data_IF_393533686523
#
_entry.id   IF_393533686523
#
_cell.length_a   1.000
_cell.length_b   1.000
_cell.length_c   1.000
_cell.angle_alpha   90.00
_cell.angle_beta   90.00
_cell.angle_gamma   90.00
#
_symmetry.space_group_name_H-M   'P 1'
#
loop_
_entity.id
_entity.type
_entity.pdbx_description
1 polymer ?
#
# COMPACT_ATOMS: atom_id res chain seq x y z
N UNK A 1 -1.79 -9.57 -29.04
CA UNK A 1 -2.81 -10.41 -27.74
C UNK A 1 -1.82 -11.22 -26.92
N UNK A 2 -1.37 -10.97 -25.80
CA UNK A 2 -1.03 -12.09 -24.87
C UNK A 2 -1.82 -12.41 -24.00
N UNK A 3 -1.53 -13.82 -23.87
CA UNK A 3 -2.30 -14.38 -22.68
C UNK A 3 -1.66 -14.60 -21.26
N UNK A 4 -2.25 -14.05 -20.39
CA UNK A 4 -1.68 -13.99 -18.78
C UNK A 4 -2.51 -14.93 -18.05
N UNK A 5 -1.77 -15.84 -16.91
CA UNK A 5 -2.75 -16.61 -15.92
C UNK A 5 -2.34 -16.20 -14.57
N UNK A 6 -3.46 -15.94 -13.90
CA UNK A 6 -3.22 -15.59 -12.48
C UNK A 6 -3.85 -16.40 -11.26
N UNK A 7 -3.61 -16.59 -10.57
CA UNK A 7 -4.13 -16.92 -9.39
C UNK A 7 -5.20 -15.73 -8.33
N UNK A 8 -6.08 -16.24 -8.45
CA UNK A 8 -7.08 -15.09 -7.70
C UNK A 8 -7.53 -15.85 -6.70
N UNK A 9 -8.58 -15.15 -5.35
CA UNK A 9 -9.28 -16.03 -4.49
C UNK A 9 -10.65 -17.06 -5.25
N UNK A 10 -10.92 -17.83 -4.33
CA UNK A 10 -12.55 -18.22 -5.07
C UNK A 10 -13.86 -16.85 -4.88
N UNK A 11 -13.90 -16.03 -4.01
CA UNK A 11 -14.45 -14.95 -3.88
C UNK A 11 -13.90 -13.99 -4.70
N UNK A 12 -13.01 -13.99 -5.32
CA UNK A 12 -12.43 -12.65 -6.42
C UNK A 12 -13.26 -13.49 -8.17
N UNK A 13 -13.00 -14.63 -8.01
CA UNK A 13 -13.55 -15.18 -9.03
C UNK A 13 -14.87 -15.33 -9.22
N UNK A 14 -16.19 -15.54 -8.24
CA UNK A 14 -17.24 -15.19 -8.20
C UNK A 14 -17.85 -13.76 -8.59
N UNK A 15 -17.23 -12.76 -8.05
CA UNK A 15 -17.39 -11.26 -8.08
C UNK A 15 -16.63 -11.00 -9.95
N UNK A 16 -15.99 -11.82 -10.10
CA UNK A 16 -15.66 -11.33 -11.58
C UNK A 16 -16.98 -11.84 -12.53
N UNK A 17 -17.77 -13.56 -12.28
CA UNK A 17 -17.97 -13.55 -13.09
C UNK A 17 -19.46 -12.90 -13.11
N UNK A 18 -20.15 -12.45 -11.87
CA UNK A 18 -21.18 -11.63 -11.66
C UNK A 18 -21.11 -10.28 -12.05
N UNK A 19 -20.07 -9.72 -12.20
CA UNK A 19 -19.70 -8.25 -13.01
C UNK A 19 -19.25 -8.31 -14.18
N UNK A 20 -19.17 -9.49 -14.92
CA UNK A 20 -19.09 -9.40 -16.02
C UNK A 20 -20.25 -10.09 -17.03
N UNK A 21 -21.14 -10.48 -16.35
CA UNK A 21 -22.39 -10.69 -16.94
C UNK A 21 -22.85 -9.70 -16.90
N UNK A 22 -23.61 -8.62 -15.87
CA UNK A 22 -24.30 -7.55 -15.86
C UNK A 22 -24.38 -6.52 -17.14
N UNK A 23 -23.13 -6.51 -17.58
CA UNK A 23 -22.78 -5.49 -18.71
C UNK A 23 -22.51 -6.15 -19.64
N UNK A 24 -22.86 -7.50 -20.22
CA UNK A 24 -22.09 -8.55 -20.84
C UNK A 24 -20.77 -9.07 -21.37
N UNK A 25 -20.04 -7.99 -20.61
CA UNK A 25 -18.80 -8.41 -21.15
C UNK A 25 -17.68 -9.67 -20.76
N UNK A 26 -16.69 -9.84 -21.42
CA UNK A 26 -15.82 -10.82 -20.76
C UNK A 26 -15.38 -10.98 -19.70
N UNK A 27 -14.85 -11.99 -18.74
CA UNK A 27 -14.04 -10.97 -17.69
C UNK A 27 -13.08 -10.64 -17.82
N UNK A 28 -12.09 -11.11 -18.93
CA UNK A 28 -10.47 -10.41 -19.52
C UNK A 28 -10.93 -9.52 -19.68
N UNK A 29 -12.36 -8.72 -20.04
CA UNK A 29 -12.22 -7.63 -20.81
C UNK A 29 -12.55 -6.50 -19.25
N UNK A 30 -13.21 -7.19 -18.22
CA UNK A 30 -13.12 -6.93 -17.23
C UNK A 30 -12.07 -6.27 -16.34
N UNK A 31 -11.31 -7.51 -16.20
CA UNK A 31 -9.66 -7.27 -15.82
C UNK A 31 -9.27 -6.45 -16.64
N UNK A 32 -9.61 -6.05 -17.85
CA UNK A 32 -8.41 -4.90 -18.83
C UNK A 32 -8.55 -3.61 -18.14
N UNK A 33 -10.17 -3.11 -18.09
CA UNK A 33 -10.81 -2.26 -18.18
C UNK A 33 -10.24 -1.87 -16.48
N UNK A 34 -9.97 -2.59 -15.91
CA UNK A 34 -9.66 -2.46 -13.97
C UNK A 34 -8.08 -2.19 -14.33
N UNK A 35 -7.73 -2.57 -15.13
CA UNK A 35 -5.89 -2.57 -14.84
C UNK A 35 -5.88 -1.27 -15.58
N UNK A 36 -6.43 -0.48 -16.31
CA UNK A 36 -6.41 1.25 -17.71
C UNK A 36 -7.20 1.91 -16.40
N UNK A 37 -8.56 1.56 -15.47
CA UNK A 37 -9.26 2.50 -14.94
C UNK A 37 -7.53 2.63 -13.64
N UNK A 38 -7.12 1.72 -13.25
CA UNK A 38 -6.01 1.70 -11.92
C UNK A 38 -5.08 2.52 -12.22
N UNK A 39 -4.51 2.62 -13.90
CA UNK A 39 -3.26 3.13 -14.24
C UNK A 39 -4.28 4.43 -14.27
N UNK A 40 -5.26 5.25 -15.21
CA UNK A 40 -5.44 6.44 -14.89
C UNK A 40 -6.04 6.75 -13.57
N UNK A 41 -5.99 6.10 -12.76
CA UNK A 41 -6.45 7.16 -11.67
C UNK A 41 -5.61 7.33 -10.92
N UNK A 42 -4.03 7.41 -11.13
CA UNK A 42 -3.11 7.58 -10.40
C UNK A 42 -2.99 6.82 -9.00
N UNK A 43 -2.14 7.58 -8.23
CA UNK A 43 -1.60 7.11 -6.70
C UNK A 43 -3.57 7.56 -5.79
N UNK A 44 -4.37 7.13 -5.19
CA UNK A 44 -5.48 6.83 -5.07
C UNK A 44 -5.05 7.95 -3.23
N UNK A 45 -4.08 8.04 -3.16
CA UNK A 45 -3.28 8.79 -1.86
C UNK A 45 -2.85 9.99 -2.55
N UNK A 46 -3.06 11.32 -2.59
CA UNK A 46 -2.44 12.55 -2.85
C UNK A 46 -0.97 12.44 -2.16
N UNK A 47 -0.03 12.44 -2.72
CA UNK A 47 1.27 13.00 -2.49
C UNK A 47 1.24 13.96 -1.39
N UNK A 48 0.75 14.52 0.01
CA UNK A 48 0.56 15.42 0.52
C UNK A 48 2.36 15.84 1.44
N UNK A 49 3.09 16.72 0.04
CA UNK A 49 4.46 16.65 0.38
C UNK A 49 4.26 17.54 1.35
N UNK A 50 3.38 18.42 1.97
CA UNK A 50 2.93 19.10 3.37
C UNK A 50 3.02 18.67 4.62
N UNK A 51 1.90 17.10 4.53
CA UNK A 51 2.70 16.21 5.84
C UNK A 51 3.45 15.64 5.61
N UNK A 52 4.63 15.47 4.82
CA UNK A 52 5.86 15.06 4.95
C UNK A 52 7.09 16.16 5.64
N UNK A 53 6.52 17.03 5.20
CA UNK A 53 7.72 18.74 5.96
C UNK A 53 7.05 18.80 7.27
N UNK A 54 5.77 18.32 7.63
CA UNK A 54 5.35 18.27 9.00
C UNK A 54 5.99 17.41 9.92
N UNK A 55 5.92 16.02 9.39
CA UNK A 55 6.29 14.79 9.93
C UNK A 55 7.86 15.19 10.03
N UNK A 56 8.77 15.59 9.17
CA UNK A 56 10.17 15.97 9.10
C UNK A 56 10.75 17.10 10.36
N UNK A 57 9.59 17.96 10.64
CA UNK A 57 9.49 19.15 11.75
C UNK A 57 9.57 18.74 13.16
N UNK A 58 8.17 17.73 12.82
CA UNK A 58 8.03 16.84 14.65
C UNK A 58 9.44 15.90 14.45
N UNK A 59 10.13 14.97 14.19
CA UNK A 59 10.84 14.71 14.32
C UNK A 59 12.38 15.32 14.50
N UNK A 60 12.55 16.26 13.93
CA UNK A 60 13.86 17.20 14.55
C UNK A 60 13.54 17.77 15.49
N UNK A 61 12.09 18.41 15.96
CA UNK A 61 11.62 19.09 17.29
C UNK A 61 12.00 17.65 18.13
N UNK A 62 11.84 16.70 18.07
CA UNK A 62 12.28 15.37 19.37
C UNK A 62 13.72 15.42 19.23
N UNK A 63 14.46 15.12 18.01
CA UNK A 63 15.71 14.88 18.44
C UNK A 63 16.67 16.30 19.24
N UNK A 64 16.25 17.39 18.31
CA UNK A 64 16.53 18.86 19.54
C UNK A 64 16.15 18.62 21.30
N UNK A 65 14.91 18.01 21.50
CA UNK A 65 14.48 17.85 22.49
C UNK A 65 15.17 16.84 23.62
N UNK A 66 15.69 15.63 22.76
CA UNK A 66 16.47 14.92 23.10
C UNK A 66 18.39 15.33 23.35
N UNK A 67 18.60 15.84 23.37
CA UNK A 67 19.75 16.19 24.32
C UNK A 67 19.79 15.60 25.33
N UNK A 68 19.84 14.28 25.64
CA UNK A 68 20.60 13.32 27.06
C UNK A 68 21.95 12.17 26.23
N UNK A 69 22.94 13.07 26.48
CA UNK A 69 23.77 11.80 26.23
C UNK A 69 23.60 10.32 27.01
N UNK A 70 22.75 9.97 27.59
CA UNK A 70 22.45 8.72 27.60
C UNK A 70 22.61 7.83 26.75
N UNK A 71 22.96 7.15 26.30
CA UNK A 71 23.80 6.50 25.51
C UNK A 71 22.39 4.92 25.76
N UNK A 72 22.41 3.77 25.10
CA UNK A 72 21.46 2.86 25.22
C UNK A 72 21.75 2.33 26.75
N UNK A 73 20.77 2.31 27.30
CA UNK A 73 21.26 2.10 28.87
C UNK A 73 21.36 -0.05 28.71
N UNK A 74 20.03 -0.50 27.85
CA UNK A 74 19.73 -1.55 27.05
C UNK A 74 20.89 -2.63 26.39
N UNK A 75 21.47 -3.65 26.81
CA UNK A 75 22.06 -4.42 25.66
C UNK A 75 21.20 -5.09 24.95
N UNK A 76 21.35 -5.43 23.59
CA UNK A 76 20.92 -5.68 22.53
C UNK A 76 19.97 -7.26 23.14
N UNK A 77 21.18 -7.62 23.43
CA UNK A 77 21.02 -9.46 24.28
C UNK A 77 19.71 -9.27 25.27
N UNK A 78 19.14 -8.33 25.90
CA UNK A 78 18.00 -8.22 26.97
C UNK A 78 16.84 -8.27 26.55
N UNK A 79 16.37 -7.65 25.09
CA UNK A 79 15.31 -7.92 24.40
C UNK A 79 14.95 -9.42 24.22
N UNK A 80 15.65 -10.57 23.92
CA UNK A 80 15.84 -11.56 23.42
C UNK A 80 15.01 -12.55 24.22
N UNK A 81 15.29 -12.50 25.85
CA UNK A 81 15.31 -13.24 26.77
C UNK A 81 13.62 -13.36 26.99
N UNK A 82 12.72 -14.30 26.63
CA UNK A 82 11.52 -14.58 26.66
C UNK A 82 11.48 -16.08 27.18
#
# INVERSE_FOLDING_TARGET
MSRYQVYIKPHHDALLKKRAGEPGVTEAELIRRAIEAHLAAGPSIPRDISAWEREKQFILSRVKKGDQERGRQWQREELYVR
#
